data_IF_098885038327
#
_entry.id   IF_098885038327
#
_cell.length_a   1.000
_cell.length_b   1.000
_cell.length_c   1.000
_cell.angle_alpha   90.00
_cell.angle_beta   90.00
_cell.angle_gamma   90.00
#
_symmetry.space_group_name_H-M   'P 1'
#
loop_
_entity.id
_entity.type
_entity.pdbx_description
1 polymer ?
#
# COMPACT_ATOMS: atom_id res chain seq x y z
N UNK A 1 -1.38 13.01 -1.35
CA UNK A 1 -2.26 12.37 -1.82
C UNK A 1 -4.24 12.67 -1.33
N UNK A 2 -5.03 13.17 -2.06
CA UNK A 2 -5.71 13.44 -1.64
C UNK A 2 -6.56 12.12 -2.14
N UNK A 3 -7.79 11.61 -1.74
CA UNK A 3 -9.14 10.67 -1.71
C UNK A 3 -9.50 10.88 -3.46
N UNK A 4 -10.11 11.96 -3.54
CA UNK A 4 -10.18 12.67 -4.66
C UNK A 4 -9.58 12.23 -5.88
N UNK A 5 -7.74 12.53 -6.34
CA UNK A 5 -6.94 12.78 -7.11
C UNK A 5 -6.43 10.69 -7.12
N UNK A 6 -6.99 10.03 -6.10
CA UNK A 6 -6.82 8.39 -6.23
C UNK A 6 -7.89 7.86 -6.78
N UNK A 7 -8.72 8.69 -6.91
CA UNK A 7 -10.18 7.79 -7.27
C UNK A 7 -10.15 8.31 -9.12
N UNK A 8 -9.62 9.75 -9.01
CA UNK A 8 -9.30 10.15 -10.63
C UNK A 8 -8.76 9.12 -11.57
N UNK A 9 -8.10 7.84 -11.13
CA UNK A 9 -7.08 7.24 -11.86
C UNK A 9 -7.70 5.69 -12.01
N UNK A 10 -9.31 5.93 -11.70
CA UNK A 10 -9.98 4.24 -12.08
C UNK A 10 -9.68 3.66 -10.64
N UNK A 11 -9.31 3.70 -9.48
CA UNK A 11 -8.74 3.12 -8.72
C UNK A 11 -9.48 3.67 -7.06
N UNK A 12 -10.35 2.55 -6.81
CA UNK A 12 -11.22 2.96 -5.57
C UNK A 12 -9.61 2.90 -4.31
N UNK A 13 -10.59 4.42 -3.63
CA UNK A 13 -9.36 4.38 -2.11
C UNK A 13 -10.23 3.53 -1.00
N UNK A 14 -9.01 3.20 -0.24
CA UNK A 14 -9.77 1.65 0.71
C UNK A 14 -9.32 2.30 2.06
N UNK A 15 -8.46 2.45 2.29
CA UNK A 15 -7.31 2.78 3.62
C UNK A 15 -6.03 4.01 3.40
N UNK A 16 -5.88 4.76 3.99
CA UNK A 16 -4.79 5.12 4.92
C UNK A 16 -4.20 4.87 6.34
N UNK A 17 -3.14 4.45 6.39
CA UNK A 17 -2.92 4.41 7.76
C UNK A 17 -0.89 5.23 7.71
N UNK A 18 -0.66 5.66 8.89
CA UNK A 18 0.63 6.18 9.01
C UNK A 18 0.93 5.17 10.52
N UNK A 19 2.47 5.07 9.28
CA UNK A 19 2.77 3.68 10.12
C UNK A 19 4.40 3.93 10.98
N UNK A 20 4.76 3.54 11.92
CA UNK A 20 6.19 3.39 12.00
C UNK A 20 6.95 2.22 11.63
N UNK A 21 7.81 2.44 10.78
CA UNK A 21 8.75 1.44 10.61
C UNK A 21 9.47 0.77 11.97
N UNK A 22 10.06 -0.18 11.81
CA UNK A 22 10.62 -1.16 12.76
C UNK A 22 11.94 -0.42 12.75
N UNK A 23 12.33 0.18 12.44
CA UNK A 23 13.63 0.73 12.64
C UNK A 23 13.05 2.56 13.30
N UNK A 24 12.09 2.84 12.96
CA UNK A 24 11.80 3.86 13.60
C UNK A 24 11.48 5.21 12.49
N UNK A 25 11.34 4.68 11.53
CA UNK A 25 11.35 5.60 10.31
C UNK A 25 9.55 6.31 10.22
N UNK A 26 9.38 7.42 10.05
CA UNK A 26 7.60 7.39 9.20
C UNK A 26 7.51 6.82 8.41
N UNK A 27 6.03 6.02 8.03
CA UNK A 27 6.18 5.74 6.98
C UNK A 27 4.16 6.45 6.47
N UNK A 28 3.35 6.41 5.52
CA UNK A 28 2.51 6.44 4.87
C UNK A 28 2.17 5.29 3.97
N UNK A 29 1.22 4.73 4.63
CA UNK A 29 0.47 3.48 3.73
C UNK A 29 -0.59 3.90 3.22
N UNK A 30 -0.75 3.61 1.29
CA UNK A 30 -2.32 3.62 0.70
C UNK A 30 -2.98 2.65 0.55
N UNK A 31 -4.13 2.07 0.98
CA UNK A 31 -4.35 1.08 -0.05
C UNK A 31 -5.68 0.98 -0.49
N UNK A 32 -5.89 0.26 -2.42
CA UNK A 32 -6.72 1.04 -3.14
C UNK A 32 -7.12 0.14 -3.69
N UNK A 33 -8.25 -0.10 -4.11
CA UNK A 33 -8.84 -0.74 -5.00
C UNK A 33 -9.12 -1.04 -6.66
N UNK A 34 -8.60 -2.34 -7.60
CA UNK A 34 -9.06 -1.75 -8.73
C UNK A 34 -9.06 -3.01 -9.20
N UNK A 35 -9.98 -3.45 -10.53
CA UNK A 35 -10.15 -4.18 -10.99
C UNK A 35 -9.37 -4.23 -12.51
N UNK A 36 -8.96 -5.29 -12.90
CA UNK A 36 -7.97 -5.85 -14.33
C UNK A 36 -8.22 -7.07 -14.99
N UNK A 37 -8.19 -7.17 -16.15
CA UNK A 37 -8.82 -8.35 -16.75
C UNK A 37 -9.96 -9.09 -15.61
N UNK A 38 -11.01 -8.36 -15.37
CA UNK A 38 -12.30 -9.02 -14.64
C UNK A 38 -12.17 -10.00 -13.14
N UNK A 39 -10.40 -9.97 -12.79
CA UNK A 39 -9.82 -9.50 -11.52
C UNK A 39 -9.70 -8.57 -10.52
N UNK A 40 -10.29 -9.15 -9.19
CA UNK A 40 -10.41 -7.61 -8.19
C UNK A 40 -8.74 -7.52 -7.46
N UNK A 41 -8.21 -6.79 -7.50
CA UNK A 41 -6.97 -6.35 -6.65
C UNK A 41 -6.76 -5.33 -5.79
N UNK A 42 -5.80 -5.63 -4.84
CA UNK A 42 -5.72 -4.37 -4.50
C UNK A 42 -4.03 -4.13 -4.27
N UNK A 43 -3.82 -2.58 -4.54
CA UNK A 43 -2.85 -2.00 -4.25
C UNK A 43 -2.08 -1.38 -2.94
N UNK A 44 -1.08 -1.78 -2.46
CA UNK A 44 -0.48 -1.30 -1.27
C UNK A 44 0.64 -0.35 -1.94
N UNK A 45 0.43 0.95 -1.52
CA UNK A 45 1.55 2.48 -2.07
C UNK A 45 2.22 2.64 -0.45
N UNK A 46 3.39 2.29 -0.22
CA UNK A 46 3.97 2.42 1.26
C UNK A 46 4.86 3.58 0.89
N UNK A 47 5.20 4.74 1.63
CA UNK A 47 6.08 5.94 1.30
C UNK A 47 6.67 6.09 2.78
N UNK A 48 8.06 5.73 2.80
CA UNK A 48 8.88 6.35 3.54
C UNK A 48 10.01 7.18 3.53
N UNK A 49 11.10 7.42 4.31
CA UNK A 49 12.21 8.25 4.17
C UNK A 49 12.32 9.56 4.35
N UNK A 50 12.61 10.21 4.83
CA UNK A 50 12.85 11.66 4.95
C UNK A 50 14.05 12.76 4.20
N UNK A 51 15.39 11.98 3.67
CA UNK A 51 16.02 12.75 2.88
C UNK A 51 15.91 12.02 1.60
N UNK A 52 15.78 10.51 1.49
CA UNK A 52 15.54 9.57 0.58
C UNK A 52 14.34 8.95 0.16
N UNK A 53 13.39 9.42 -0.40
CA UNK A 53 11.77 8.71 -0.36
C UNK A 53 11.69 7.23 -0.87
N UNK A 54 11.64 6.46 -0.03
CA UNK A 54 11.30 5.14 -0.57
C UNK A 54 9.68 5.04 -0.70
N UNK A 55 9.35 4.53 -1.97
CA UNK A 55 7.90 4.13 -2.44
C UNK A 55 7.79 2.86 -2.95
N UNK A 56 6.99 1.88 -2.57
CA UNK A 56 6.81 0.59 -2.76
C UNK A 56 5.49 0.35 -2.95
N UNK A 57 5.37 -0.67 -3.99
CA UNK A 57 3.97 -0.97 -4.68
C UNK A 57 3.83 -2.65 -4.62
N UNK A 58 2.65 -2.92 -3.71
CA UNK A 58 2.38 -4.24 -3.42
C UNK A 58 1.39 -4.33 -4.41
N UNK A 59 0.74 -5.30 -5.60
CA UNK A 59 -0.56 -5.97 -6.32
C UNK A 59 -0.69 -6.82 -5.86
N UNK A 60 -1.91 -7.25 -5.23
CA UNK A 60 -2.21 -8.48 -4.75
C UNK A 60 -3.78 -8.88 -5.40
N UNK A 61 -4.27 -10.13 -6.37
CA UNK A 61 -5.56 -10.24 -6.23
C UNK A 61 -6.22 -10.51 -4.83
N UNK A 62 -7.56 -10.16 -4.49
CA UNK A 62 -8.33 -10.13 -3.17
C UNK A 62 -8.09 -11.70 -2.75
N UNK A 63 -8.56 -12.46 -3.73
CA UNK A 63 -8.66 -13.71 -3.65
C UNK A 63 -7.42 -14.46 -2.45
N UNK A 64 -6.26 -13.89 -2.23
CA UNK A 64 -5.17 -14.23 -1.95
C UNK A 64 -4.56 -13.09 -0.62
N UNK A 65 -5.57 -12.32 -0.17
CA UNK A 65 -5.16 -11.39 0.62
C UNK A 65 -4.98 -12.08 1.84
N UNK A 66 -5.81 -12.83 2.42
CA UNK A 66 -5.67 -13.46 3.58
C UNK A 66 -4.41 -14.13 3.50
N UNK A 67 -3.64 -14.87 2.67
CA UNK A 67 -2.58 -15.61 2.56
C UNK A 67 -1.21 -14.62 2.83
N UNK A 68 -1.35 -13.22 2.43
CA UNK A 68 -0.04 -12.71 1.75
C UNK A 68 0.21 -11.43 2.83
N UNK A 69 -0.65 -11.55 3.11
CA UNK A 69 -0.80 -9.93 3.76
C UNK A 69 -0.25 -9.35 4.78
N UNK A 70 -0.19 -10.75 5.59
CA UNK A 70 0.88 -10.52 6.89
C UNK A 70 2.23 -10.32 6.43
N UNK A 71 2.56 -11.30 5.77
CA UNK A 71 3.84 -11.45 5.02
C UNK A 71 4.55 -9.98 4.33
N UNK A 72 3.46 -9.22 3.86
CA UNK A 72 3.83 -8.13 2.89
C UNK A 72 3.89 -7.49 3.95
N UNK A 73 2.80 -6.99 4.98
CA UNK A 73 2.78 -5.77 6.27
C UNK A 73 3.91 -5.68 6.69
N UNK A 74 4.51 -7.21 7.00
CA UNK A 74 5.57 -7.57 8.01
C UNK A 74 7.22 -6.87 6.86
N UNK A 75 7.35 -7.13 5.98
CA UNK A 75 8.00 -6.66 4.61
C UNK A 75 8.07 -5.34 4.50
N UNK A 76 6.97 -4.61 4.83
CA UNK A 76 6.74 -3.23 4.17
C UNK A 76 7.66 -2.54 5.83
N UNK A 77 7.38 -2.85 7.25
CA UNK A 77 7.59 -2.87 8.24
C UNK A 77 8.74 -2.70 8.21
N UNK A 78 9.88 -3.34 7.81
CA UNK A 78 11.15 -3.66 7.85
C UNK A 78 12.14 -2.70 7.04
N UNK A 79 11.82 -2.28 6.17
CA UNK A 79 12.15 -1.22 5.22
C UNK A 79 13.08 -0.18 6.01
N UNK A 80 14.62 -0.24 5.91
CA UNK A 80 14.85 0.98 6.31
C UNK A 80 15.28 2.03 5.51
#
# INVERSE_FOLDING_TARGET
>A
MSKDYINSQGVTFIDKQNITTETGNKAIMYTVHFTSNELEYERIMFFTGDENLIWINVNYPITIKKLIYPAVEACLKSVQ
#
